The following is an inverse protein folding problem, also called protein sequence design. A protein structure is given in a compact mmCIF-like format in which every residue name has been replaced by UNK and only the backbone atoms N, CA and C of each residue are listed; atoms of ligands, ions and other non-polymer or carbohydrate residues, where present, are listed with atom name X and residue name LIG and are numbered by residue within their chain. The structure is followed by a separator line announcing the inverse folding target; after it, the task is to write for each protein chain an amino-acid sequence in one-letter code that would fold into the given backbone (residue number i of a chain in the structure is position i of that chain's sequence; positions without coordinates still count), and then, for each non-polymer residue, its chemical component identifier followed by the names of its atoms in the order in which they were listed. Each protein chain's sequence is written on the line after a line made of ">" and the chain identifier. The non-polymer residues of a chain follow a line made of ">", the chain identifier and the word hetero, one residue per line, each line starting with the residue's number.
data_IF_500414195821
#
_entry.id   IF_500414195821
#
_cell.length_a   1.000
_cell.length_b   1.000
_cell.length_c   1.000
_cell.angle_alpha   90.00
_cell.angle_beta   90.00
_cell.angle_gamma   90.00
#
_symmetry.space_group_name_H-M   'P 1'
#
loop_
_entity.id
_entity.type
_entity.pdbx_description
1 polymer ?
#
# COMPACT_ATOMS: atom_id res chain seq x y z
N UNK A 1 -21.13 2.55 12.04
CA UNK A 1 -20.29 2.57 10.70
C UNK A 1 -20.54 3.03 9.73
N UNK A 2 -20.45 3.96 8.69
CA UNK A 2 -21.06 3.83 7.76
C UNK A 2 -20.50 2.93 6.25
N UNK A 3 -21.16 3.10 5.14
CA UNK A 3 -20.89 2.13 3.97
C UNK A 3 -19.30 2.89 3.60
N UNK A 4 -18.90 3.71 3.80
CA UNK A 4 -17.86 5.38 3.36
C UNK A 4 -17.13 4.34 4.22
N UNK A 5 -16.71 4.71 5.17
CA UNK A 5 -15.98 4.08 6.43
C UNK A 5 -15.83 2.57 6.83
N UNK A 6 -16.58 1.76 6.19
CA UNK A 6 -16.22 -0.04 5.47
C UNK A 6 -15.46 0.09 4.52
N UNK A 7 -15.72 1.04 3.53
CA UNK A 7 -15.12 0.64 2.14
C UNK A 7 -13.71 0.95 2.16
N UNK A 8 -13.43 2.58 3.20
CA UNK A 8 -12.14 2.51 3.28
C UNK A 8 -10.67 1.75 3.87
N UNK A 9 -11.72 0.87 4.92
CA UNK A 9 -10.92 0.26 5.97
C UNK A 9 -11.12 -1.23 5.27
N UNK A 10 -11.60 -2.03 4.40
CA UNK A 10 -11.57 -2.89 3.51
C UNK A 10 -10.44 -2.58 2.48
N UNK A 11 -10.53 -1.31 2.12
CA UNK A 11 -9.67 -1.14 0.77
C UNK A 11 -8.26 -0.90 1.28
N UNK A 12 -7.84 -0.32 2.57
CA UNK A 12 -6.78 -0.66 3.34
C UNK A 12 -6.36 -1.69 3.61
N UNK A 13 -7.01 -2.42 4.01
CA UNK A 13 -7.15 -4.16 4.63
C UNK A 13 -6.43 -5.05 3.49
N UNK A 14 -7.33 -4.79 2.46
CA UNK A 14 -7.24 -5.24 1.47
C UNK A 14 -5.48 -4.78 0.62
N UNK A 15 -5.22 -3.41 0.01
CA UNK A 15 -3.99 -3.10 -0.01
C UNK A 15 -2.70 -3.74 0.48
N UNK A 16 -2.83 -3.57 2.38
CA UNK A 16 -1.88 -4.58 2.88
C UNK A 16 -1.45 -5.42 2.80
N UNK A 17 -2.94 -6.43 2.75
CA UNK A 17 -2.93 -8.00 2.44
C UNK A 17 -2.05 -8.11 0.95
N UNK A 18 -2.28 -7.59 -0.02
CA UNK A 18 -1.56 -7.46 -1.10
C UNK A 18 -0.47 -7.62 -1.47
N UNK A 19 0.23 -6.63 -0.79
CA UNK A 19 1.47 -5.91 -0.77
C UNK A 19 2.23 -6.82 0.26
N UNK A 20 1.77 -7.30 1.20
CA UNK A 20 2.58 -8.41 2.14
C UNK A 20 2.38 -9.76 1.35
N UNK A 21 1.65 -10.03 0.59
CA UNK A 21 1.82 -11.58 -0.37
C UNK A 21 2.88 -11.41 -0.99
N UNK A 22 3.69 -9.94 -1.59
CA UNK A 22 4.54 -9.63 -2.88
C UNK A 22 5.47 -9.53 -2.37
N UNK A 23 5.86 -9.57 -0.98
CA UNK A 23 6.70 -9.16 0.13
C UNK A 23 7.23 -7.82 -0.27
N UNK A 24 6.43 -6.60 -0.48
CA UNK A 24 6.45 -5.28 -0.36
C UNK A 24 6.51 -4.95 -1.96
N UNK A 25 6.97 -5.37 -2.81
CA UNK A 25 6.80 -5.80 -4.33
C UNK A 25 5.53 -4.79 -4.72
N UNK A 26 5.67 -2.98 -5.02
CA UNK A 26 4.72 -2.07 -5.25
C UNK A 26 4.80 -2.86 -6.75
N UNK A 27 5.32 -2.94 -7.79
CA UNK A 27 5.01 -3.12 -9.15
C UNK A 27 4.32 -4.39 -9.20
N UNK A 28 4.76 -5.88 -8.52
CA UNK A 28 4.09 -7.10 -8.59
C UNK A 28 2.50 -7.31 -8.45
N UNK A 29 2.30 -6.26 -7.00
CA UNK A 29 1.22 -6.34 -6.79
C UNK A 29 0.17 -5.06 -7.28
N UNK A 30 0.82 -3.89 -8.22
CA UNK A 30 0.21 -3.09 -9.14
C UNK A 30 -0.37 -4.18 -10.18
N UNK A 31 0.60 -4.57 -10.95
CA UNK A 31 0.24 -5.90 -12.22
C UNK A 31 -0.87 -6.54 -11.59
N UNK A 32 -1.28 -7.37 -10.19
CA UNK A 32 -1.49 -8.43 -9.57
C UNK A 32 -3.36 -7.52 -9.76
N UNK A 33 -3.00 -6.51 -9.27
CA UNK A 33 -4.82 -5.53 -8.80
C UNK A 33 -5.42 -4.71 -10.13
N UNK A 34 -3.86 -5.13 -11.05
CA UNK A 34 -4.63 -4.02 -12.37
C UNK A 34 -4.62 -2.85 -12.00
N UNK A 35 -3.77 -2.27 -11.22
CA UNK A 35 -3.43 -0.81 -10.83
C UNK A 35 -2.13 -0.33 -11.72
N UNK A 36 -2.11 0.82 -11.77
CA UNK A 36 -0.80 1.40 -12.41
C UNK A 36 -0.04 1.34 -11.29
N UNK A 37 1.49 1.50 -11.57
CA UNK A 37 2.30 1.74 -10.34
C UNK A 37 2.17 3.29 -9.73
N UNK A 38 2.24 3.54 -10.20
CA UNK A 38 2.67 4.98 -9.69
C UNK A 38 0.87 5.32 -8.87
N UNK A 39 -0.13 5.18 -9.45
CA UNK A 39 -1.37 5.53 -9.12
C UNK A 39 -1.55 4.22 -7.40
N UNK A 40 -1.05 3.55 -7.89
CA UNK A 40 -0.63 2.98 -6.33
C UNK A 40 0.18 3.12 -5.56
N UNK A 41 1.12 3.53 -5.75
CA UNK A 41 1.75 4.57 -4.90
C UNK A 41 1.39 5.68 -4.27
N UNK A 42 0.73 6.80 -5.09
CA UNK A 42 -0.13 7.26 -4.56
C UNK A 42 -0.97 6.73 -3.63
N UNK A 43 -1.61 6.45 -3.78
CA UNK A 43 -3.39 5.41 -3.00
C UNK A 43 -2.60 5.01 -2.04
N UNK A 44 -1.00 3.96 -1.57
CA UNK A 44 -0.64 3.81 -0.72
C UNK A 44 -0.12 4.97 0.53
N UNK A 45 0.72 6.01 -0.36
CA UNK A 45 0.88 7.26 0.43
C UNK A 45 -0.25 7.96 1.70
N UNK A 46 -1.40 8.30 0.59
CA UNK A 46 -2.63 8.66 0.75
C UNK A 46 -3.41 8.11 2.23
N UNK A 47 -3.23 6.34 2.31
CA UNK A 47 -3.38 5.66 3.33
C UNK A 47 -2.30 5.15 4.43
N UNK A 48 -1.10 6.32 4.26
CA UNK A 48 -0.49 5.71 5.35
C UNK A 48 0.15 4.51 5.16
N UNK A 49 -0.69 3.50 4.28
CA UNK A 49 0.44 2.02 4.06
C UNK A 49 1.45 2.23 3.68
N UNK A 50 2.77 3.28 3.96
CA UNK A 50 4.18 2.44 3.86
C UNK A 50 4.75 1.06 4.00
N UNK A 51 5.42 0.55 2.81
CA UNK A 51 6.17 -0.22 3.23
C UNK A 51 6.71 0.09 4.90
N UNK A 52 6.79 -0.39 5.89
CA UNK A 52 8.07 -0.15 6.60
C UNK A 52 9.38 0.18 6.17
N UNK A 53 9.33 1.35 5.74
CA UNK A 53 10.54 2.55 5.50
C UNK A 53 10.97 2.11 7.05
N UNK A 54 11.53 1.09 7.22
CA UNK A 54 12.41 1.55 8.79
C UNK A 54 13.22 2.71 8.34
N UNK A 55 13.03 3.60 9.23
CA UNK A 55 13.69 4.67 10.13
C UNK A 55 15.42 5.03 9.34
N UNK A 56 15.96 4.59 8.12
CA UNK A 56 17.10 4.18 7.73
C UNK A 56 17.40 4.63 6.66
N UNK A 57 17.26 5.50 5.74
CA UNK A 57 17.67 6.38 4.67
C UNK A 57 18.43 7.30 5.40
N UNK A 58 17.52 7.75 6.88
CA UNK A 58 18.18 8.74 7.76
C UNK A 58 18.87 8.51 8.46
N UNK A 59 19.77 7.39 8.61
CA UNK A 59 20.85 6.53 9.52
C UNK A 59 21.83 6.30 8.43
N UNK A 60 21.72 6.41 6.98
CA UNK A 60 22.48 6.13 6.18
C UNK A 60 22.94 7.72 5.28
N UNK A 61 23.98 8.52 6.04
CA UNK A 61 25.35 8.90 5.92
C UNK A 61 25.63 9.88 6.78
#
# INVERSE_FOLDING_TARGET
>A
MDLRSARADFEKKYLTAQINNFNGNISKTAKFIGMDRSALHRKLNDLNIGPKKKLQSLISK
#
